data_IF_638012449619
#
_entry.id   IF_638012449619
#
_cell.length_a   1.000
_cell.length_b   1.000
_cell.length_c   1.000
_cell.angle_alpha   90.00
_cell.angle_beta   90.00
_cell.angle_gamma   90.00
#
_symmetry.space_group_name_H-M   'P 1'
#
loop_
_entity.id
_entity.type
_entity.pdbx_description
1 polymer ?
#
# COMPACT_ATOMS: atom_id res chain seq x y z
N UNK A 1 -4.50 13.91 -6.42
CA UNK A 1 -3.34 13.32 -6.67
C UNK A 1 -3.62 12.10 -7.07
N UNK A 2 -2.41 11.11 -6.79
CA UNK A 2 -2.47 9.57 -7.00
C UNK A 2 -3.46 9.31 -5.78
N UNK A 3 -3.86 9.30 -4.77
CA UNK A 3 -4.68 8.83 -3.89
C UNK A 3 -6.18 9.31 -4.24
N UNK A 4 -6.41 10.48 -4.55
CA UNK A 4 -7.92 10.72 -4.81
C UNK A 4 -8.50 9.88 -6.70
N UNK A 5 -7.48 9.60 -6.74
CA UNK A 5 -8.02 8.59 -8.83
C UNK A 5 -8.09 7.34 -7.52
N UNK A 6 -7.06 6.81 -6.97
CA UNK A 6 -7.66 5.44 -6.34
C UNK A 6 -8.88 5.74 -5.38
N UNK A 7 -9.24 6.10 -4.46
CA UNK A 7 -10.86 6.50 -4.02
C UNK A 7 -11.73 6.56 -4.83
N UNK A 8 -11.46 7.29 -6.12
CA UNK A 8 -12.31 7.22 -7.19
C UNK A 8 -12.92 6.33 -7.71
N UNK A 9 -11.65 5.24 -8.17
CA UNK A 9 -11.69 3.79 -8.51
C UNK A 9 -12.31 2.95 -7.34
N UNK A 10 -12.79 3.38 -6.26
CA UNK A 10 -12.87 2.46 -5.08
C UNK A 10 -14.50 2.45 -5.02
N UNK A 11 -14.97 3.67 -5.33
CA UNK A 11 -16.47 4.36 -5.30
C UNK A 11 -16.64 3.90 -6.22
N UNK A 12 -16.22 3.69 -7.71
CA UNK A 12 -17.53 3.05 -8.87
C UNK A 12 -17.03 2.27 -8.99
N UNK A 13 -15.81 1.48 -8.34
CA UNK A 13 -16.25 -0.13 -7.80
C UNK A 13 -17.35 -0.47 -6.85
N UNK A 14 -17.43 0.07 -5.52
CA UNK A 14 -18.69 -0.13 -4.83
C UNK A 14 -19.65 0.17 -5.63
N UNK A 15 -19.79 1.05 -6.51
CA UNK A 15 -21.14 1.71 -7.71
C UNK A 15 -21.61 0.24 -8.47
N UNK A 16 -20.82 -0.56 -8.74
CA UNK A 16 -21.24 -1.79 -9.52
C UNK A 16 -20.25 -1.71 -11.09
N UNK A 17 -19.43 -0.74 -11.38
CA UNK A 17 -18.40 -0.58 -11.92
C UNK A 17 -17.23 -1.79 -11.98
N UNK A 18 -16.81 -2.97 -12.14
CA UNK A 18 -16.29 -3.84 -12.72
C UNK A 18 -15.06 -3.45 -13.36
N UNK A 19 -15.00 -2.41 -14.39
CA UNK A 19 -14.18 -2.14 -15.22
C UNK A 19 -12.85 -1.40 -14.55
N UNK A 20 -13.23 -0.37 -13.09
CA UNK A 20 -12.39 0.27 -12.77
C UNK A 20 -12.22 -0.30 -11.23
N UNK A 21 -12.14 -1.29 -11.02
CA UNK A 21 -11.47 -2.33 -9.62
C UNK A 21 -9.79 -2.07 -9.73
N UNK A 22 -9.69 -1.26 -8.75
CA UNK A 22 -8.27 -1.51 -8.57
C UNK A 22 -7.64 -2.41 -8.17
N UNK A 23 -6.45 -2.77 -8.56
CA UNK A 23 -5.55 -3.66 -8.31
C UNK A 23 -4.49 -3.55 -7.61
N UNK A 24 -3.35 -4.14 -7.47
CA UNK A 24 -2.06 -4.82 -6.87
C UNK A 24 -1.32 -3.18 -7.41
N UNK A 25 -1.60 -2.85 -8.85
CA UNK A 25 -0.99 -2.23 -9.82
C UNK A 25 -1.00 -0.78 -9.78
N UNK A 26 -2.44 -0.44 -9.53
CA UNK A 26 -3.42 0.96 -8.94
C UNK A 26 -2.59 1.55 -7.54
N UNK A 27 -2.44 0.37 -6.84
CA UNK A 27 -1.89 0.83 -5.10
C UNK A 27 -0.58 0.79 -4.75
N UNK A 28 0.25 0.20 -5.83
CA UNK A 28 1.66 0.53 -5.95
C UNK A 28 2.09 1.52 -6.53
N UNK A 29 1.41 1.98 -7.53
CA UNK A 29 1.69 3.28 -8.05
C UNK A 29 0.98 4.09 -7.50
N UNK A 30 -0.07 4.13 -6.55
CA UNK A 30 0.08 5.25 -5.54
C UNK A 30 0.80 5.49 -4.27
N UNK A 31 1.42 4.37 -3.94
CA UNK A 31 2.20 4.17 -2.74
C UNK A 31 3.99 4.66 -3.50
N UNK A 32 3.89 4.38 -4.51
CA UNK A 32 5.39 5.08 -5.50
C UNK A 32 5.18 6.35 -5.49
N UNK A 33 4.11 7.02 -6.00
CA UNK A 33 3.72 8.96 -5.92
C UNK A 33 4.06 9.34 -4.52
N UNK A 34 3.54 8.37 -3.41
CA UNK A 34 3.69 8.99 -2.29
C UNK A 34 5.63 8.95 -1.61
N UNK A 35 6.30 7.87 -2.03
CA UNK A 35 7.60 7.63 -1.92
C UNK A 35 8.07 8.94 -3.07
N UNK A 36 7.77 9.11 -3.63
CA UNK A 36 8.65 10.48 -4.44
C UNK A 36 8.28 11.72 -3.99
N UNK A 37 6.95 11.80 -3.39
CA UNK A 37 6.72 12.97 -2.52
C UNK A 37 7.94 13.43 -1.69
N UNK A 38 8.05 14.76 -1.61
CA UNK A 38 8.61 15.44 -0.45
C UNK A 38 7.83 15.94 0.83
N UNK A 39 6.80 14.99 1.17
CA UNK A 39 6.08 15.15 2.54
C UNK A 39 5.92 14.33 3.34
N UNK A 40 6.23 15.56 4.69
CA UNK A 40 6.56 14.33 6.14
C UNK A 40 5.28 13.25 5.97
N UNK A 41 4.18 13.78 5.73
CA UNK A 41 2.89 12.69 5.70
C UNK A 41 2.74 11.54 4.64
N UNK A 42 4.32 11.33 3.52
CA UNK A 42 4.25 10.52 2.76
C UNK A 42 3.74 8.82 3.32
N UNK A 43 4.86 9.13 4.55
CA UNK A 43 5.17 7.55 5.46
C UNK A 43 3.74 6.85 5.68
N UNK A 44 3.33 7.96 6.44
CA UNK A 44 2.04 7.60 7.07
C UNK A 44 0.98 7.05 5.87
N UNK A 45 0.74 7.98 4.57
CA UNK A 45 -0.38 7.32 3.64
C UNK A 45 0.48 6.70 3.04
N UNK A 46 1.14 5.88 2.99
CA UNK A 46 1.99 4.77 2.20
C UNK A 46 1.48 3.49 2.97
N UNK A 47 1.89 3.65 4.34
CA UNK A 47 1.16 2.52 5.14
C UNK A 47 -0.12 2.64 5.05
N UNK A 48 -1.17 4.02 5.15
CA UNK A 48 -2.35 3.61 5.67
C UNK A 48 -2.61 2.86 4.00
N UNK A 49 -2.53 3.05 3.04
CA UNK A 49 -2.31 2.76 1.58
C UNK A 49 -2.49 1.08 1.87
N UNK A 50 -1.28 0.76 1.89
CA UNK A 50 -0.74 -0.98 2.23
C UNK A 50 -1.73 -1.59 3.37
N UNK A 51 -1.95 -1.18 4.59
CA UNK A 51 -2.87 -1.84 5.11
C UNK A 51 -4.36 -2.25 4.64
N UNK A 52 -4.79 -0.79 3.55
CA UNK A 52 -6.46 -1.05 2.83
C UNK A 52 -5.99 -1.99 2.35
N UNK A 53 -5.19 -2.07 1.48
CA UNK A 53 -4.77 -3.65 0.77
C UNK A 53 -4.91 -4.77 1.04
N UNK A 54 -4.11 -5.22 2.71
CA UNK A 54 -4.30 -6.25 3.31
C UNK A 54 -5.92 -6.46 3.53
N UNK A 55 -6.44 -5.66 3.88
CA UNK A 55 -8.15 -5.41 4.85
C UNK A 55 -8.83 -6.30 3.71
N UNK A 56 -8.85 -5.54 2.26
CA UNK A 56 -9.33 -6.14 0.54
C UNK A 56 -9.08 -6.91 0.39
N UNK A 57 -7.87 -7.86 0.55
CA UNK A 57 -7.64 -9.24 0.40
C UNK A 57 -8.11 -9.84 1.60
N UNK A 58 -8.09 -9.36 2.51
CA UNK A 58 -8.40 -10.30 3.66
C UNK A 58 -10.17 -10.46 3.90
N UNK A 59 -10.75 -9.91 3.77
CA UNK A 59 -11.99 -9.67 3.34
C UNK A 59 -12.64 -10.57 2.45
N UNK A 60 -11.47 -10.86 1.18
CA UNK A 60 -12.08 -10.87 0.31
C UNK A 60 -12.87 -10.39 -0.78
N UNK A 61 -12.88 -8.69 -0.50
CA UNK A 61 -13.50 -7.98 -1.21
C UNK A 61 -12.98 -7.68 -2.75
N UNK A 62 -11.62 -7.80 -2.76
CA UNK A 62 -10.83 -7.83 -3.57
C UNK A 62 -9.43 -8.83 -3.61
N UNK A 63 -9.33 -9.90 -4.23
CA UNK A 63 -8.53 -10.76 -4.37
C UNK A 63 -7.14 -9.93 -5.69
N UNK A 64 -7.45 -9.00 -6.40
CA UNK A 64 -6.78 -8.10 -7.32
C UNK A 64 -5.87 -7.47 -6.47
N UNK A 65 -6.19 -6.80 -5.49
CA UNK A 65 -5.81 -6.02 -4.58
C UNK A 65 -4.53 -6.46 -3.72
N UNK A 66 -4.07 -7.95 -3.52
CA UNK A 66 -3.05 -8.22 -3.10
C UNK A 66 -1.98 -7.63 -2.67
N UNK A 67 -1.52 -7.32 -1.62
CA UNK A 67 0.05 -6.89 -2.05
C UNK A 67 1.37 -7.44 -2.02
N UNK A 68 2.31 -6.95 -2.66
CA UNK A 68 3.76 -7.88 -3.11
C UNK A 68 4.91 -7.31 -2.61
N UNK A 69 5.71 -7.85 -2.77
CA UNK A 69 6.99 -7.54 -2.91
C UNK A 69 7.29 -6.30 -3.15
N UNK A 70 7.11 -5.77 -4.29
CA UNK A 70 6.75 -4.21 -4.55
C UNK A 70 6.33 -3.07 -3.79
N UNK A 71 5.12 -3.50 -3.37
CA UNK A 71 4.33 -2.97 -2.44
C UNK A 71 5.25 -2.52 -1.30
N UNK A 72 5.21 -3.82 -0.52
CA UNK A 72 6.34 -3.53 1.07
C UNK A 72 7.61 -2.43 0.90
N UNK A 73 8.71 -2.98 -0.32
CA UNK A 73 9.24 -1.91 -0.73
C UNK A 73 9.61 -0.19 -1.26
N UNK A 74 8.07 -0.22 -1.69
CA UNK A 74 8.21 1.04 -1.78
C UNK A 74 7.76 1.84 -0.92
N UNK A 75 7.09 1.19 0.61
CA UNK A 75 6.41 1.87 1.81
C UNK A 75 7.86 1.72 2.77
N UNK A 76 8.37 0.67 2.86
CA UNK A 76 10.10 0.85 3.39
C UNK A 76 10.51 1.81 2.71
N UNK A 77 10.69 1.94 1.59
CA UNK A 77 11.60 3.08 1.12
C UNK A 77 10.94 4.43 1.26
N UNK A 78 9.79 4.75 1.55
CA UNK A 78 9.03 6.08 1.85
C UNK A 78 9.58 6.26 3.21
N UNK A 79 9.10 5.67 4.19
CA UNK A 79 9.87 5.54 5.80
C UNK A 79 11.02 5.87 5.80
N UNK A 80 12.08 5.39 5.49
CA UNK A 80 13.66 5.52 5.29
C UNK A 80 14.08 6.66 4.24
N UNK A 81 12.91 7.64 3.51
CA UNK A 81 13.08 9.24 3.16
C UNK A 81 12.74 10.13 4.23
N UNK A 82 11.46 9.46 5.57
CA UNK A 82 10.79 10.16 6.31
C UNK A 82 11.65 10.96 7.43
N UNK A 83 12.28 11.79 7.38
CA UNK A 83 12.85 12.25 8.98
C UNK A 83 12.47 12.39 10.02
N UNK A 84 11.05 11.54 10.44
CA UNK A 84 10.42 11.08 11.79
C UNK A 84 10.69 10.42 12.25
N UNK A 85 11.02 11.01 13.74
CA UNK A 85 11.43 9.39 14.59
C UNK A 85 10.56 8.28 14.93
N UNK A 86 11.19 7.39 14.91
CA UNK A 86 10.02 5.91 14.59
C UNK A 86 10.01 5.27 13.37
N UNK A 87 10.92 6.09 12.34
CA UNK A 87 10.81 5.62 10.77
C UNK A 87 11.54 3.91 10.70
N UNK A 88 12.48 4.02 11.28
CA UNK A 88 13.21 2.91 11.05
C UNK A 88 12.19 1.52 11.93
N UNK A 89 11.85 1.52 12.80
CA UNK A 89 11.02 0.83 13.69
C UNK A 89 10.09 -0.08 13.12
N UNK A 90 9.34 1.10 12.39
CA UNK A 90 8.14 1.26 11.28
C UNK A 90 8.55 0.13 10.06
N UNK A 91 9.62 0.54 9.77
CA UNK A 91 10.14 0.26 8.41
C UNK A 91 10.65 -1.60 8.78
N UNK A 92 11.24 -1.48 10.05
CA UNK A 92 11.09 -2.85 10.29
C UNK A 92 10.19 -3.46 10.79
N UNK A 93 9.31 -3.51 11.11
CA UNK A 93 7.50 -3.56 11.14
C UNK A 93 6.76 -4.11 10.05
N UNK A 94 7.03 -3.43 9.05
CA UNK A 94 6.74 -3.43 7.62
C UNK A 94 7.30 -4.81 6.86
N UNK A 95 8.18 -4.99 7.02
CA UNK A 95 9.90 -5.77 6.43
C UNK A 95 9.09 -7.04 7.41
N UNK A 96 9.13 -7.19 8.58
CA UNK A 96 8.31 -8.22 9.31
C UNK A 96 7.35 -9.00 9.34
N UNK A 97 6.23 -7.65 8.71
CA UNK A 97 4.87 -8.76 8.08
C UNK A 97 5.46 -8.97 6.41
N UNK A 98 5.74 -8.64 5.67
CA UNK A 98 6.70 -8.98 4.58
C UNK A 98 6.96 -10.34 4.62
N UNK A 99 7.62 -10.79 5.38
CA UNK A 99 8.16 -11.95 5.75
C UNK A 99 7.54 -12.57 6.02
N UNK A 100 6.68 -12.39 6.92
CA UNK A 100 5.55 -13.51 7.56
C UNK A 100 3.95 -14.22 6.41
N UNK A 101 3.85 -12.91 5.59
CA UNK A 101 3.19 -13.18 4.85
C UNK A 101 3.73 -13.98 3.46
N UNK A 102 5.46 -13.86 3.27
CA UNK A 102 5.95 -14.31 2.42
C UNK A 102 6.61 -15.47 2.37
N UNK A 103 6.16 -16.48 3.80
CA UNK A 103 6.75 -17.44 3.65
C UNK A 103 5.77 -18.17 3.91
N UNK A 104 5.59 -19.31 2.61
CA UNK A 104 6.14 -20.76 2.39
C UNK A 104 7.29 -20.79 1.89
N UNK A 105 8.28 -21.15 3.50
CA UNK A 105 9.48 -21.62 2.86
C UNK A 105 9.73 -22.59 4.11
N UNK A 106 9.62 -23.48 4.36
CA UNK A 106 9.08 -24.68 4.96
C UNK A 106 9.16 -25.74 4.53
#
# INVERSE_FOLDING_TARGET
SAEQILERMEQLYQQGNAHVKPNTVTYSSVIDAWSKSNKSVASERAECILKRMLELSSNGDNDDAKPTTVTYNSVINTLSNCMKEGSPERAEAILNQMEAMGAPYA
#
